data_IF_157979433286
#
_entry.id   IF_157979433286
#
_cell.length_a   1.000
_cell.length_b   1.000
_cell.length_c   1.000
_cell.angle_alpha   90.00
_cell.angle_beta   90.00
_cell.angle_gamma   90.00
#
_symmetry.space_group_name_H-M   'P 1'
#
loop_
_entity.id
_entity.type
_entity.pdbx_description
1 polymer ?
#
# COMPACT_ATOMS: atom_id res chain seq x y z
N UNK A 1 -0.87 -19.55 20.79
CA UNK A 1 -1.22 -20.00 19.85
C UNK A 1 -1.14 -21.22 19.47
N UNK A 2 -0.33 -22.06 19.49
CA UNK A 2 -0.65 -23.58 19.11
C UNK A 2 -1.80 -24.36 20.15
N UNK A 3 -2.48 -23.89 21.01
CA UNK A 3 -3.82 -24.35 21.74
C UNK A 3 -5.09 -24.01 21.50
N UNK A 4 -5.32 -22.95 20.60
CA UNK A 4 -6.40 -22.46 20.05
C UNK A 4 -6.59 -22.78 18.64
N UNK A 5 -7.79 -22.78 18.72
CA UNK A 5 -8.74 -23.25 16.97
C UNK A 5 -7.78 -21.76 16.42
N UNK A 6 -8.05 -21.96 14.76
CA UNK A 6 -7.42 -20.81 14.52
C UNK A 6 -8.43 -19.80 13.98
N UNK A 7 -9.79 -19.76 14.14
CA UNK A 7 -10.82 -18.66 14.05
C UNK A 7 -10.95 -18.24 15.32
N UNK A 8 -9.91 -18.88 16.26
CA UNK A 8 -10.31 -18.16 17.87
C UNK A 8 -9.76 -17.01 17.97
N UNK A 9 -7.80 -17.40 17.03
CA UNK A 9 -6.98 -16.15 17.22
C UNK A 9 -7.07 -14.82 16.36
N UNK A 10 -7.41 -13.69 17.53
CA UNK A 10 -7.81 -12.68 17.77
C UNK A 10 -6.58 -11.69 16.67
N UNK A 11 -7.20 -10.73 16.61
CA UNK A 11 -5.80 -9.61 16.34
C UNK A 11 -4.42 -9.43 17.09
N UNK A 12 -4.95 -9.14 18.30
CA UNK A 12 -3.61 -9.26 19.81
C UNK A 12 -2.49 -10.67 19.55
N UNK A 13 -3.03 -11.66 18.92
CA UNK A 13 -2.12 -13.12 18.77
C UNK A 13 -1.46 -12.48 17.81
N UNK A 14 -1.68 -11.89 16.43
CA UNK A 14 -1.12 -11.75 15.59
C UNK A 14 -0.10 -10.69 15.95
N UNK A 15 -1.06 -9.77 16.04
CA UNK A 15 0.14 -8.54 16.69
C UNK A 15 1.14 -9.44 17.46
N UNK A 16 1.09 -9.96 18.56
CA UNK A 16 2.80 -10.14 19.45
C UNK A 16 3.19 -11.05 18.50
N UNK A 17 2.70 -11.95 17.25
CA UNK A 17 3.40 -13.30 16.39
C UNK A 17 4.61 -12.06 15.85
N UNK A 18 3.37 -11.36 14.66
CA UNK A 18 4.16 -10.26 13.86
C UNK A 18 5.35 -9.60 14.58
N UNK A 19 5.15 -8.88 15.56
CA UNK A 19 5.91 -9.02 16.70
C UNK A 19 6.98 -8.88 17.24
N UNK A 20 7.28 -10.59 17.50
CA UNK A 20 8.21 -11.06 17.97
C UNK A 20 9.52 -10.89 16.79
N UNK A 21 9.92 -12.02 17.60
CA UNK A 21 11.63 -12.54 16.39
C UNK A 21 11.50 -12.98 15.52
N UNK A 22 11.71 -12.49 14.17
CA UNK A 22 11.46 -12.88 13.22
C UNK A 22 12.90 -13.40 12.24
N UNK A 23 13.00 -14.99 12.22
CA UNK A 23 13.87 -15.67 11.63
C UNK A 23 13.78 -15.15 10.05
N UNK A 24 15.33 -15.01 9.67
CA UNK A 24 15.03 -14.43 7.78
C UNK A 24 14.13 -15.68 7.07
N UNK A 25 14.25 -17.15 7.73
CA UNK A 25 13.08 -17.73 6.87
C UNK A 25 11.90 -18.52 7.82
N UNK A 26 10.67 -18.24 7.12
CA UNK A 26 9.51 -18.90 7.54
C UNK A 26 9.07 -19.96 7.55
N UNK A 27 8.60 -20.58 8.01
CA UNK A 27 8.24 -22.22 8.08
C UNK A 27 6.54 -21.54 6.98
N UNK A 28 6.87 -22.19 5.72
CA UNK A 28 5.75 -21.87 4.91
C UNK A 28 4.39 -22.39 5.35
N UNK A 29 3.99 -23.94 5.85
CA UNK A 29 2.74 -24.68 6.84
C UNK A 29 2.67 -23.92 7.57
N UNK A 30 3.35 -23.07 8.35
CA UNK A 30 2.54 -22.04 9.54
C UNK A 30 2.22 -21.03 8.80
N UNK A 31 2.77 -20.42 8.23
CA UNK A 31 2.20 -19.25 7.37
C UNK A 31 1.13 -19.44 6.13
N UNK A 32 1.24 -20.36 5.90
CA UNK A 32 -0.26 -20.47 5.18
C UNK A 32 -1.14 -21.46 5.83
N UNK A 33 -1.07 -21.86 7.24
CA UNK A 33 -1.93 -21.98 8.06
C UNK A 33 -2.61 -20.23 8.70
N UNK A 34 -1.86 -19.57 9.15
CA UNK A 34 -2.65 -18.68 9.50
C UNK A 34 -2.92 -17.45 8.47
N UNK A 35 -2.39 -17.29 7.39
CA UNK A 35 -2.60 -16.09 6.55
C UNK A 35 -3.87 -16.00 6.42
N UNK A 36 -5.13 -17.28 5.59
CA UNK A 36 -6.45 -16.96 6.28
C UNK A 36 -6.89 -15.92 7.08
N UNK A 37 -6.43 -16.27 8.06
CA UNK A 37 -7.15 -15.61 9.44
C UNK A 37 -6.40 -14.31 9.86
N UNK A 38 -5.51 -13.95 9.21
CA UNK A 38 -4.68 -12.57 9.42
C UNK A 38 -5.54 -11.59 8.23
N UNK A 39 -5.75 -12.28 7.07
CA UNK A 39 -6.48 -11.36 5.67
C UNK A 39 -7.97 -11.26 6.51
N UNK A 40 -8.86 -11.97 7.02
CA UNK A 40 -9.95 -11.82 8.15
C UNK A 40 -9.72 -10.61 8.71
N UNK A 41 -8.86 -11.06 9.33
CA UNK A 41 -8.62 -9.54 11.10
C UNK A 41 -8.13 -8.21 9.76
N UNK A 42 -7.22 -8.32 8.85
CA UNK A 42 -6.77 -6.91 7.90
C UNK A 42 -7.74 -6.52 7.20
N UNK A 43 -9.23 -7.50 7.02
CA UNK A 43 -10.07 -6.78 6.30
C UNK A 43 -11.15 -6.36 7.72
N UNK A 44 -11.22 -6.46 8.64
CA UNK A 44 -11.73 -6.03 9.73
C UNK A 44 -10.96 -4.84 10.18
N UNK A 45 -9.96 -4.14 9.32
CA UNK A 45 -9.37 -2.98 9.95
C UNK A 45 -8.43 -3.36 11.66
N UNK A 46 -8.59 -4.42 12.11
CA UNK A 46 -7.65 -5.08 13.12
C UNK A 46 -6.69 -4.95 13.12
N UNK A 47 -5.73 -3.84 14.00
CA UNK A 47 -4.16 -3.97 14.17
C UNK A 47 -3.56 -5.28 14.46
N UNK A 48 -2.61 -5.68 13.49
CA UNK A 48 -2.08 -6.60 13.25
C UNK A 48 -0.20 -6.70 13.42
N UNK A 49 0.42 -5.31 13.26
CA UNK A 49 1.43 -4.75 13.52
C UNK A 49 1.11 -3.19 13.95
N UNK A 50 2.75 -3.16 14.47
CA UNK A 50 2.83 -1.30 14.83
C UNK A 50 2.92 -0.35 13.69
N UNK A 51 3.43 -1.12 12.38
CA UNK A 51 3.94 -0.51 11.29
C UNK A 51 2.94 -1.46 10.29
N UNK A 52 2.14 -0.59 8.73
CA UNK A 52 1.28 -1.28 8.07
C UNK A 52 2.50 -2.11 7.17
N UNK A 53 3.27 -1.31 6.58
CA UNK A 53 4.10 -2.03 5.76
C UNK A 53 4.84 -3.33 5.86
N UNK A 54 4.90 -3.51 7.27
CA UNK A 54 5.44 -5.01 7.68
C UNK A 54 4.53 -6.02 8.36
N UNK A 55 2.87 -5.82 8.21
CA UNK A 55 2.01 -6.78 8.45
C UNK A 55 2.07 -7.74 7.94
N UNK A 56 2.65 -8.08 6.94
CA UNK A 56 2.64 -9.43 6.06
C UNK A 56 4.36 -9.88 5.77
N UNK A 57 5.13 -9.08 5.96
CA UNK A 57 6.44 -9.41 6.10
C UNK A 57 7.02 -10.56 6.14
N UNK A 58 6.38 -11.57 7.51
CA UNK A 58 6.55 -12.80 7.38
C UNK A 58 5.61 -13.58 6.45
N UNK A 59 5.25 -13.11 5.40
CA UNK A 59 4.72 -14.02 4.24
C UNK A 59 6.08 -14.14 3.19
N UNK A 60 6.56 -12.90 2.85
CA UNK A 60 7.68 -12.06 2.04
C UNK A 60 9.18 -13.05 2.82
N UNK A 61 9.37 -13.02 3.72
CA UNK A 61 10.25 -14.43 4.15
C UNK A 61 9.86 -16.13 3.99
N UNK A 62 8.84 -16.08 3.56
CA UNK A 62 8.89 -17.58 2.85
C UNK A 62 9.10 -17.35 1.29
N UNK A 63 9.96 -18.60 1.19
CA UNK A 63 10.73 -18.09 -0.50
C UNK A 63 9.43 -18.41 -1.38
N UNK A 64 9.25 -17.47 -2.14
CA UNK A 64 8.25 -17.04 -3.51
C UNK A 64 8.22 -19.20 -3.99
N UNK A 65 8.96 -19.90 -4.07
CA UNK A 65 8.81 -21.17 -4.24
C UNK A 65 7.93 -22.21 -3.87
N UNK A 66 7.84 -21.57 -2.50
CA UNK A 66 7.05 -22.79 -1.31
C UNK A 66 5.56 -22.25 -1.41
N UNK A 67 5.22 -21.39 -2.12
CA UNK A 67 3.90 -21.05 -2.96
C UNK A 67 3.52 -22.05 -4.41
N UNK A 68 2.35 -22.47 -3.59
CA UNK A 68 1.84 -22.99 -5.23
C UNK A 68 1.27 -22.00 -6.55
N UNK A 69 1.31 -21.70 -7.97
CA UNK A 69 0.96 -20.97 -7.97
C UNK A 69 -0.81 -20.74 -8.06
N UNK A 70 -1.78 -21.78 -7.69
CA UNK A 70 -3.02 -21.16 -7.13
C UNK A 70 -2.98 -20.46 -5.56
N UNK A 71 -1.81 -20.51 -4.76
CA UNK A 71 -1.88 -19.86 -3.56
C UNK A 71 -1.73 -18.35 -4.13
N UNK A 72 -0.28 -18.60 -4.68
CA UNK A 72 -0.38 -16.74 -4.91
C UNK A 72 -1.45 -16.14 -6.15
N UNK A 73 -1.98 -16.99 -6.76
CA UNK A 73 -3.27 -16.49 -7.45
C UNK A 73 -4.37 -16.13 -6.69
N UNK A 74 -4.80 -16.56 -5.61
CA UNK A 74 -5.54 -16.51 -4.69
C UNK A 74 -4.82 -14.69 -3.78
N UNK A 75 -3.39 -15.22 -3.38
CA UNK A 75 -3.26 -13.95 -2.65
C UNK A 75 -3.26 -12.47 -3.85
N UNK A 76 -3.18 -13.03 -5.20
CA UNK A 76 -2.65 -11.51 -5.90
C UNK A 76 -4.04 -11.58 -5.80
N UNK A 77 -5.37 -11.71 -5.92
CA UNK A 77 -6.39 -11.66 -5.74
C UNK A 77 -7.34 -10.98 -5.23
N UNK A 78 -6.63 -11.13 -3.86
CA UNK A 78 -7.12 -10.63 -2.54
C UNK A 78 -6.46 -9.17 -2.35
N UNK A 79 -5.43 -9.16 -2.61
CA UNK A 79 -4.63 -7.55 -3.06
C UNK A 79 -4.71 -6.81 -3.81
N UNK A 80 -5.42 -7.18 -5.00
CA UNK A 80 -6.21 -6.04 -5.90
C UNK A 80 -7.32 -6.29 -5.86
N UNK A 81 -8.46 -6.63 -5.04
CA UNK A 81 -9.23 -6.44 -4.60
C UNK A 81 -9.08 -5.22 -3.27
N UNK A 82 -8.77 -5.39 -2.31
CA UNK A 82 -8.50 -4.50 -1.31
C UNK A 82 -8.04 -3.21 -2.34
N UNK A 83 -7.03 -3.20 -2.81
CA UNK A 83 -6.56 -1.81 -3.06
C UNK A 83 -7.37 -1.23 -4.31
N UNK A 84 -7.75 -1.83 -4.79
CA UNK A 84 -9.14 -1.13 -5.57
C UNK A 84 -10.07 -0.84 -4.60
N UNK A 85 -10.31 -1.08 -4.04
CA UNK A 85 -11.68 -0.78 -2.64
C UNK A 85 -10.80 0.52 -2.41
N UNK A 86 -9.49 0.54 -1.95
CA UNK A 86 -9.19 1.82 -1.13
C UNK A 86 -9.03 2.97 -1.85
N UNK A 87 -9.01 2.64 -3.77
CA UNK A 87 -9.00 3.64 -4.35
C UNK A 87 -10.47 4.43 -4.13
N UNK A 88 -11.27 4.07 -3.89
CA UNK A 88 -13.01 4.47 -3.89
C UNK A 88 -13.28 5.00 -2.23
N UNK A 89 -12.61 4.75 -1.20
CA UNK A 89 -12.43 4.83 0.18
C UNK A 89 -11.35 6.18 0.71
N UNK A 90 -12.00 7.37 1.40
CA UNK A 90 -11.28 7.65 2.22
C UNK A 90 -10.35 6.44 3.14
N UNK A 91 -8.89 6.90 3.34
CA UNK A 91 -8.00 6.10 4.08
C UNK A 91 -7.60 6.60 5.18
N UNK A 92 -7.91 5.88 6.47
CA UNK A 92 -7.89 6.80 7.53
C UNK A 92 -6.24 6.85 8.09
N UNK A 93 -6.11 8.21 7.07
CA UNK A 93 -4.96 8.61 7.50
C UNK A 93 -3.27 7.79 6.74
N UNK A 94 -3.73 6.58 6.73
CA UNK A 94 -2.56 5.63 6.06
C UNK A 94 -2.57 5.51 4.43
N UNK A 95 -1.36 6.05 3.96
CA UNK A 95 -0.88 6.68 2.71
C UNK A 95 -1.38 4.88 1.91
N UNK A 96 -1.86 4.80 0.55
CA UNK A 96 -2.04 3.58 -0.07
C UNK A 96 -0.49 2.99 -0.01
N UNK A 97 0.66 3.72 -0.17
CA UNK A 97 1.89 3.57 -0.77
C UNK A 97 2.39 2.36 0.64
N UNK A 98 2.23 2.58 1.62
CA UNK A 98 2.37 1.47 3.00
C UNK A 98 1.85 0.71 2.42
N UNK A 99 0.14 0.58 1.91
CA UNK A 99 -0.24 -0.88 1.27
C UNK A 99 0.78 -1.43 0.63
N UNK A 100 0.85 -0.37 -0.63
CA UNK A 100 1.53 -1.33 -1.54
C UNK A 100 2.83 -1.69 -1.33
N UNK A 101 3.69 -1.11 -0.29
CA UNK A 101 5.03 -1.68 0.41
C UNK A 101 4.84 -3.28 1.21
N UNK A 102 3.50 -3.00 1.80
CA UNK A 102 3.35 -4.38 2.41
C UNK A 102 2.51 -5.39 1.63
N UNK A 103 2.21 -5.09 0.49
CA UNK A 103 1.83 -6.26 -0.81
C UNK A 103 2.96 -7.04 -1.44
N UNK A 104 3.90 -5.86 -1.42
CA UNK A 104 5.25 -5.77 -2.56
C UNK A 104 6.03 -7.17 -1.41
N UNK A 105 6.05 -6.57 -0.69
CA UNK A 105 6.79 -7.07 0.70
C UNK A 105 6.26 -8.68 0.33
N UNK A 106 5.42 -8.89 0.40
CA UNK A 106 4.51 -10.37 0.50
C UNK A 106 4.14 -10.92 -1.08
N UNK A 107 5.46 -10.65 -1.34
CA UNK A 107 5.30 -11.16 -2.99
C UNK A 107 4.52 -10.87 -4.13
N UNK A 108 3.37 -9.76 -4.03
CA UNK A 108 2.11 -9.40 -4.41
C UNK A 108 3.11 -8.59 -5.95
N UNK A 109 2.37 -8.89 -7.27
CA UNK A 109 3.19 -7.98 -8.08
C UNK A 109 2.08 -7.01 -7.94
N UNK A 110 2.60 -5.48 -7.95
CA UNK A 110 1.66 -4.28 -7.77
C UNK A 110 1.55 -3.86 -9.00
N UNK A 111 2.49 -4.38 -10.07
CA UNK A 111 2.71 -3.31 -11.59
C UNK A 111 1.08 -3.67 -11.98
N UNK A 112 0.32 -4.40 -12.02
CA UNK A 112 -1.02 -4.78 -12.34
C UNK A 112 -2.28 -3.87 -11.85
N UNK A 113 -1.36 -3.54 -10.65
CA UNK A 113 -2.61 -2.18 -9.68
C UNK A 113 -2.27 -1.22 -10.16
N UNK A 114 -0.91 -0.57 -10.46
CA UNK A 114 -0.29 1.00 -10.24
C UNK A 114 -0.63 1.34 -12.16
N UNK A 115 -0.91 0.09 -12.75
CA UNK A 115 -1.54 0.37 -14.16
C UNK A 115 -3.28 0.54 -14.45
N UNK A 116 -3.67 0.17 -13.71
CA UNK A 116 -5.64 0.09 -13.10
C UNK A 116 -5.51 1.69 -12.65
N UNK A 117 -4.34 2.04 -11.46
CA UNK A 117 -4.49 3.27 -11.02
C UNK A 117 -4.43 4.54 -11.62
N UNK A 118 -3.21 4.01 -13.03
CA UNK A 118 -2.91 5.28 -13.53
C UNK A 118 -4.28 5.52 -14.56
N UNK A 119 -4.86 4.90 -14.55
CA UNK A 119 -5.75 5.41 -15.53
C UNK A 119 -7.31 5.32 -14.60
N UNK A 120 -7.45 6.11 -13.87
CA UNK A 120 -8.73 5.93 -12.68
C UNK A 120 -9.05 7.17 -12.22
N UNK A 121 -9.63 7.51 -13.37
CA UNK A 121 -10.05 9.28 -13.34
C UNK A 121 -11.12 9.75 -12.18
N UNK A 122 -11.50 9.15 -10.97
CA UNK A 122 -11.94 9.56 -10.19
C UNK A 122 -11.43 10.18 -9.31
N UNK A 123 -12.26 11.70 -8.66
CA UNK A 123 -11.58 12.07 -7.68
C UNK A 123 -10.86 11.76 -6.65
N UNK A 124 -11.33 11.06 -6.24
CA UNK A 124 -10.59 10.13 -5.12
C UNK A 124 -9.02 9.63 -5.48
N UNK A 125 -9.12 9.04 -6.64
CA UNK A 125 -7.87 7.95 -6.86
C UNK A 125 -6.74 9.41 -7.00
N UNK A 126 -7.00 10.84 -8.16
CA UNK A 126 -6.38 11.76 -8.10
C UNK A 126 -5.99 12.19 -6.80
N UNK A 127 -6.51 12.34 -5.45
CA UNK A 127 -6.18 12.45 -4.15
C UNK A 127 -5.25 11.28 -3.79
N UNK A 128 -5.97 10.28 -3.88
CA UNK A 128 -4.80 9.30 -3.40
C UNK A 128 -3.33 9.08 -4.06
N UNK A 129 -3.37 10.09 -5.32
CA UNK A 129 -2.11 10.13 -5.56
C UNK A 129 -1.10 11.19 -5.16
N UNK A 130 -1.82 12.26 -5.38
CA UNK A 130 -1.42 13.58 -4.39
C UNK A 130 -0.61 13.53 -3.58
N UNK A 131 -1.63 12.61 -2.32
CA UNK A 131 -1.21 12.49 -0.98
C UNK A 131 0.16 11.72 -0.93
N UNK A 132 0.05 10.23 -1.63
CA UNK A 132 0.88 9.27 -1.40
C UNK A 132 2.46 10.37 -2.02
N UNK A 133 2.33 10.70 -3.09
CA UNK A 133 3.37 11.02 -3.68
C UNK A 133 3.98 12.11 -3.02
N UNK A 134 3.55 13.19 -2.10
CA UNK A 134 3.94 14.07 -1.76
C UNK A 134 4.71 13.44 -0.59
N UNK A 135 4.30 12.93 0.76
CA UNK A 135 4.91 12.32 1.40
C UNK A 135 6.00 11.28 1.34
N UNK A 136 6.13 10.55 0.70
CA UNK A 136 6.72 9.21 0.15
C UNK A 136 7.99 9.71 -1.15
N UNK A 137 7.82 10.69 -1.73
CA UNK A 137 8.44 11.40 -2.57
C UNK A 137 9.52 12.48 -3.09
N UNK A 138 8.50 13.31 -2.97
CA UNK A 138 8.34 14.78 -3.24
C UNK A 138 9.21 15.20 -1.99
N UNK A 139 8.83 14.90 -0.58
CA UNK A 139 9.48 14.81 0.79
C UNK A 139 10.89 14.73 0.69
N UNK A 140 11.39 13.41 0.11
CA UNK A 140 12.47 12.64 -0.04
C UNK A 140 13.32 12.99 -1.51
N UNK A 141 12.82 13.78 -1.78
CA UNK A 141 13.85 14.72 -3.26
C UNK A 141 14.06 13.34 -4.21
N UNK A 142 12.72 13.37 -4.93
CA UNK A 142 12.41 12.43 -6.03
C UNK A 142 13.03 10.84 -5.79
N UNK A 143 13.09 10.13 -4.27
CA UNK A 143 13.10 8.85 -4.07
C UNK A 143 12.43 8.60 -3.35
N UNK A 144 11.70 7.10 -3.75
CA UNK A 144 10.60 6.53 -2.73
C UNK A 144 11.43 6.31 -1.53
N UNK A 145 10.70 6.58 -0.78
CA UNK A 145 10.78 6.22 0.86
C UNK A 145 10.23 5.28 0.78
N UNK A 146 10.87 3.85 1.95
CA UNK A 146 11.07 2.82 1.97
C UNK A 146 10.54 2.42 3.60
N UNK A 147 10.16 1.49 3.99
CA UNK A 147 10.04 1.24 5.64
C UNK A 147 11.50 1.06 5.94
N UNK A 148 12.32 -0.03 4.99
CA UNK A 148 13.68 -0.76 5.12
C UNK A 148 14.32 0.22 4.01
N UNK A 149 15.66 -0.13 4.08
CA UNK A 149 16.30 0.23 3.16
C UNK A 149 17.01 -0.72 2.04
N UNK A 150 15.81 -2.32 2.08
CA UNK A 150 16.86 -3.19 1.17
C UNK A 150 15.63 -3.29 0.01
N UNK A 151 14.52 -2.56 -0.36
CA UNK A 151 14.04 -2.72 -1.07
C UNK A 151 13.86 -1.75 -2.51
N UNK A 152 15.12 -2.27 -3.12
CA UNK A 152 15.20 -1.54 -4.33
C UNK A 152 14.25 -2.07 -5.15
N UNK A 153 13.95 -3.34 -5.65
CA UNK A 153 12.64 -3.93 -6.47
C UNK A 153 11.30 -2.56 -6.74
N UNK A 154 11.44 -2.59 -5.20
CA UNK A 154 9.75 -1.54 -4.99
C UNK A 154 10.04 0.00 -4.85
N UNK A 155 11.01 0.29 -5.18
CA UNK A 155 11.82 1.59 -4.86
C UNK A 155 11.55 2.11 -6.39
N UNK A 156 12.31 1.14 -7.12
CA UNK A 156 12.59 1.48 -8.90
C UNK A 156 10.89 1.01 -9.76
N UNK A 157 10.48 0.32 -9.34
CA UNK A 157 8.94 0.10 -9.83
C UNK A 157 8.12 1.43 -8.98
N UNK A 158 8.09 1.41 -8.55
CA UNK A 158 7.39 2.96 -7.65
C UNK A 158 8.12 4.24 -7.98
N UNK A 159 9.37 4.31 -8.83
CA UNK A 159 9.86 5.66 -9.12
C UNK A 159 9.51 5.67 -10.86
N UNK A 160 9.97 3.89 -11.18
CA UNK A 160 9.23 4.67 -12.27
C UNK A 160 8.15 5.07 -13.00
N UNK A 161 7.29 4.40 -11.90
CA UNK A 161 5.93 4.57 -12.11
C UNK A 161 4.86 6.08 -11.99
N UNK A 162 6.16 6.97 -10.97
CA UNK A 162 6.01 8.14 -10.84
C UNK A 162 6.22 8.86 -11.87
N UNK A 163 7.56 8.33 -12.02
CA UNK A 163 8.16 9.67 -12.71
C UNK A 163 7.67 9.47 -14.64
N UNK A 164 6.89 8.56 -14.73
CA UNK A 164 6.31 8.34 -16.17
C UNK A 164 5.26 9.76 -16.47
N UNK A 165 6.11 10.59 -17.31
CA UNK A 165 5.68 11.90 -17.80
C UNK A 165 4.30 11.82 -18.43
N UNK A 166 3.98 10.33 -18.99
CA UNK A 166 2.31 11.13 -19.33
C UNK A 166 1.37 10.77 -18.05
N UNK A 167 1.46 9.99 -17.32
CA UNK A 167 0.72 9.63 -16.03
C UNK A 167 1.07 10.48 -15.37
N UNK A 168 2.01 11.71 -14.72
CA UNK A 168 2.39 13.24 -14.34
C UNK A 168 1.39 14.13 -14.91
N UNK A 169 1.23 14.16 -16.08
CA UNK A 169 0.64 15.00 -16.87
C UNK A 169 -1.28 14.78 -16.98
N UNK A 170 -1.78 13.06 -17.32
CA UNK A 170 -2.58 12.75 -16.90
C UNK A 170 -3.26 13.00 -15.75
N UNK A 171 -2.75 13.10 -14.10
CA UNK A 171 -2.81 13.63 -13.33
C UNK A 171 -2.84 15.14 -12.92
N UNK A 172 -1.72 15.64 -13.27
CA UNK A 172 -2.06 17.11 -13.24
C UNK A 172 -3.30 17.76 -14.12
N UNK A 173 -3.85 17.35 -15.29
CA UNK A 173 -4.97 17.56 -15.92
C UNK A 173 -6.46 17.13 -14.98
N UNK A 174 -6.55 16.25 -14.54
CA UNK A 174 -7.47 15.77 -13.82
C UNK A 174 -7.64 16.83 -12.37
N UNK A 175 -6.30 17.07 -11.95
CA UNK A 175 -6.72 18.03 -10.60
C UNK A 175 -6.77 19.30 -10.85
N UNK A 176 -6.51 19.95 -12.15
CA UNK A 176 -7.23 21.16 -12.24
C UNK A 176 -8.39 20.79 -13.02
N UNK A 177 -8.88 19.74 -12.96
CA UNK A 177 -10.55 19.54 -13.25
C UNK A 177 -11.59 19.31 -11.68
N UNK A 178 -10.62 19.18 -10.67
CA UNK A 178 -11.53 18.81 -9.36
C UNK A 178 -12.39 20.01 -9.05
N UNK A 179 -13.73 19.61 -8.27
CA UNK A 179 -14.04 20.94 -7.52
C UNK A 179 -13.43 21.15 -6.85
N UNK A 180 -13.50 22.63 -6.61
CA UNK A 180 -13.30 23.20 -5.85
C UNK A 180 -13.39 22.97 -4.12
N UNK A 181 -15.16 22.53 -3.93
CA UNK A 181 -15.04 22.36 -2.59
C UNK A 181 -14.08 20.58 -1.95
N UNK A 182 -13.93 19.82 -3.43
CA UNK A 182 -13.24 18.48 -2.77
C UNK A 182 -11.47 18.93 -2.47
N UNK A 183 -10.73 19.84 -3.51
CA UNK A 183 -9.56 20.47 -3.24
C UNK A 183 -9.31 20.93 -2.14
N UNK A 184 -10.64 21.84 -1.41
CA UNK A 184 -10.78 22.46 -0.12
C UNK A 184 -10.62 21.62 0.80
N UNK A 185 -11.76 20.58 0.95
CA UNK A 185 -12.09 19.64 1.94
C UNK A 185 -10.77 18.35 2.19
N UNK A 186 -9.75 18.50 1.03
CA UNK A 186 -8.99 17.70 1.12
C UNK A 186 -7.47 18.54 1.80
N UNK A 187 -7.35 20.12 1.61
CA UNK A 187 -5.97 20.60 1.89
C UNK A 187 -6.55 21.05 3.48
N UNK A 188 -7.66 20.78 4.24
CA UNK A 188 -8.53 21.10 5.60
C UNK A 188 -8.01 19.20 6.24
N UNK A 189 -8.24 18.20 5.75
CA UNK A 189 -8.40 17.14 6.06
C UNK A 189 -7.34 16.64 6.58
N UNK A 190 -5.74 17.27 5.28
CA UNK A 190 -4.68 16.86 6.08
C UNK A 190 -3.92 17.94 6.54
N UNK A 191 -4.29 18.98 6.86
CA UNK A 191 -3.17 20.46 7.53
C UNK A 191 -1.97 20.98 6.28
N UNK A 192 -2.77 20.59 5.02
CA UNK A 192 -2.11 21.26 3.91
C UNK A 192 -2.02 22.80 3.92
N UNK A 193 -0.56 23.26 3.95
CA UNK A 193 -0.96 24.65 4.26
C UNK A 193 -1.37 24.91 3.19
N UNK A 194 -2.14 26.17 1.73
CA UNK A 194 -2.53 27.23 1.28
C UNK A 194 -1.18 27.26 0.46
N UNK A 195 -1.13 26.45 -0.56
CA UNK A 195 -0.39 26.81 -2.02
C UNK A 195 0.54 25.33 -1.79
N UNK A 196 0.80 24.10 -1.47
CA UNK A 196 1.02 22.94 -1.59
C UNK A 196 0.53 22.03 -2.98
N UNK A 197 -1.15 22.55 -2.87
CA UNK A 197 -1.82 21.87 -4.14
C UNK A 197 -0.46 22.31 -5.82
N UNK A 198 -0.30 24.16 -5.61
CA UNK A 198 0.18 24.86 -6.32
C UNK A 198 1.84 24.07 -6.80
N UNK A 199 2.44 23.87 -5.56
CA UNK A 199 3.42 23.13 -5.60
C UNK A 199 3.49 21.96 -6.58
N UNK A 200 2.28 21.11 -5.74
CA UNK A 200 2.10 19.53 -6.39
C UNK A 200 1.74 19.77 -7.82
N UNK A 201 1.26 20.68 -8.57
CA UNK A 201 1.17 21.49 -9.96
C UNK A 201 2.28 21.75 -10.20
N UNK A 202 3.03 22.30 -10.19
CA UNK A 202 4.56 22.80 -10.33
C UNK A 202 5.52 21.20 -10.51
N UNK A 203 5.12 20.21 -9.37
CA UNK A 203 6.15 19.24 -9.73
C UNK A 203 5.83 18.36 -11.06
N UNK A 204 4.35 18.09 -10.75
CA UNK A 204 3.62 17.18 -11.93
C UNK A 204 3.36 17.85 -13.29
N UNK A 205 3.73 19.10 -13.40
CA UNK A 205 3.70 19.70 -14.55
C UNK A 205 5.36 19.71 -15.08
N UNK A 206 6.40 19.96 -14.48
CA UNK A 206 7.81 19.79 -14.78
C UNK A 206 8.25 18.70 -15.26
#
# INVERSE_FOLDING_TARGET
MRTLPLRELGAKHFYEYNGGVIDKTQNSNEIKYFLPRMIELFAQNEELHHSLEIYFARVGYVPKSEFTATELTIWQKFADAYLDKLLTQDTDYKSIFSYLEMFHKAHIDIRPFLQRWQNNDTPQAVIHFVHASWDYYVWQQEKVDTFDDNEAEYQQIMTDWLDNAEHKQHVARQLLNLPAEIVQQYCEEYDYPDGRIDYLFDVLAA
#
